data_IF_646714996541
#
_entry.id   IF_646714996541
#
_cell.length_a   1.000
_cell.length_b   1.000
_cell.length_c   1.000
_cell.angle_alpha   90.00
_cell.angle_beta   90.00
_cell.angle_gamma   90.00
#
_symmetry.space_group_name_H-M   'P 1'
#
loop_
_entity.id
_entity.type
_entity.pdbx_description
1 polymer ?
#
# COMPACT_ATOMS: atom_id res chain seq x y z
N UNK A 1 5.71 56.35 -44.69
CA UNK A 1 5.77 56.47 -43.58
C UNK A 1 4.46 56.56 -42.61
N UNK A 2 4.64 55.51 -41.97
CA UNK A 2 3.40 55.70 -40.99
C UNK A 2 4.33 54.32 -40.49
N UNK A 3 4.71 54.48 -38.57
CA UNK A 3 4.83 53.70 -37.27
C UNK A 3 4.90 54.42 -36.60
N UNK A 4 4.39 55.33 -35.88
CA UNK A 4 4.97 56.10 -34.40
C UNK A 4 4.32 55.89 -33.27
N UNK A 5 3.29 55.16 -33.45
CA UNK A 5 2.04 54.54 -32.49
C UNK A 5 2.43 53.58 -31.80
N UNK A 6 2.63 52.39 -32.19
CA UNK A 6 3.07 50.92 -31.35
C UNK A 6 4.01 51.14 -30.34
N UNK A 7 5.71 51.93 -30.97
CA UNK A 7 6.28 52.09 -29.87
C UNK A 7 6.27 52.60 -28.64
N UNK A 8 4.93 53.61 -29.02
CA UNK A 8 4.80 54.92 -27.69
C UNK A 8 3.70 53.68 -26.50
N UNK A 9 2.70 52.48 -27.25
CA UNK A 9 2.07 51.77 -26.26
C UNK A 9 3.13 50.90 -25.51
N UNK A 10 4.02 50.31 -25.97
CA UNK A 10 5.12 49.54 -26.02
C UNK A 10 6.05 50.12 -24.35
N UNK A 11 6.61 51.74 -24.78
CA UNK A 11 6.73 51.55 -23.29
C UNK A 11 6.21 52.49 -22.17
N UNK A 12 5.28 52.01 -22.59
CA UNK A 12 3.72 52.69 -21.01
C UNK A 12 3.46 51.27 -20.37
N UNK A 13 3.42 50.27 -21.18
CA UNK A 13 3.62 48.45 -20.55
C UNK A 13 4.53 48.28 -19.54
N UNK A 14 5.80 48.67 -20.00
CA UNK A 14 6.99 48.01 -19.85
C UNK A 14 7.01 48.00 -18.20
N UNK A 15 7.23 49.06 -18.02
CA UNK A 15 7.45 49.70 -16.87
C UNK A 15 6.64 48.75 -15.52
N UNK A 16 4.93 48.83 -16.01
CA UNK A 16 4.41 47.59 -14.84
C UNK A 16 4.25 46.47 -14.88
N UNK A 17 5.07 45.49 -16.02
CA UNK A 17 5.39 44.30 -16.65
C UNK A 17 6.47 44.21 -15.52
N UNK A 18 7.52 45.04 -15.36
CA UNK A 18 8.49 45.26 -14.71
C UNK A 18 8.52 44.67 -13.47
N UNK A 19 7.73 45.88 -13.09
CA UNK A 19 7.31 45.36 -11.40
C UNK A 19 6.41 44.06 -11.19
N UNK A 20 5.47 44.00 -12.10
CA UNK A 20 5.20 42.26 -11.32
C UNK A 20 5.58 41.53 -11.28
N UNK A 21 6.84 41.37 -12.44
CA UNK A 21 7.94 40.63 -12.28
C UNK A 21 8.85 40.60 -11.01
N UNK A 22 9.13 41.84 -10.75
CA UNK A 22 9.77 42.19 -8.94
C UNK A 22 8.74 41.86 -8.41
N UNK A 23 7.79 42.17 -8.14
CA UNK A 23 6.65 41.62 -6.86
C UNK A 23 6.58 40.21 -6.59
N UNK A 24 6.31 39.11 -8.06
CA UNK A 24 6.42 37.78 -7.56
C UNK A 24 7.75 37.21 -7.07
N UNK A 25 9.00 37.90 -8.31
CA UNK A 25 10.28 37.26 -7.69
C UNK A 25 10.91 37.36 -6.19
N UNK A 26 10.03 38.96 -5.88
CA UNK A 26 10.56 38.66 -4.14
C UNK A 26 9.43 37.91 -3.23
N UNK A 27 8.40 37.92 -3.24
CA UNK A 27 7.33 37.05 -3.15
C UNK A 27 7.73 35.57 -2.67
N UNK A 28 8.53 35.17 -4.00
CA UNK A 28 9.12 33.77 -4.08
C UNK A 28 10.68 33.75 -3.13
N UNK A 29 11.27 34.81 -2.83
CA UNK A 29 12.86 34.79 -2.59
C UNK A 29 12.09 34.61 -0.75
N UNK A 30 11.03 35.45 -0.83
CA UNK A 30 11.34 35.66 0.94
C UNK A 30 10.43 33.96 1.53
N UNK A 31 9.31 33.46 0.11
CA UNK A 31 8.85 32.37 0.56
C UNK A 31 9.82 30.89 0.81
N UNK A 32 10.68 31.38 0.37
CA UNK A 32 11.97 30.66 0.03
C UNK A 32 12.97 30.83 1.51
N UNK A 33 13.57 31.98 1.83
CA UNK A 33 13.62 32.34 2.85
C UNK A 33 13.03 31.87 4.54
N UNK A 34 11.72 31.82 4.22
CA UNK A 34 11.21 31.60 5.24
C UNK A 34 10.48 30.23 5.72
N UNK A 35 10.58 29.34 4.28
CA UNK A 35 10.69 27.76 4.46
C UNK A 35 12.14 27.31 4.99
N UNK A 36 13.12 27.75 5.04
CA UNK A 36 14.53 27.50 5.33
C UNK A 36 14.46 27.43 6.72
N UNK A 37 14.16 28.74 7.13
CA UNK A 37 14.16 29.28 8.60
C UNK A 37 13.22 28.32 9.03
N UNK A 38 12.10 27.55 8.84
CA UNK A 38 11.23 26.90 10.02
C UNK A 38 11.67 25.25 9.79
N UNK A 39 12.48 24.80 8.20
CA UNK A 39 13.02 23.60 8.30
C UNK A 39 14.10 23.85 9.35
N UNK A 40 15.06 24.21 9.60
CA UNK A 40 16.18 24.57 10.26
C UNK A 40 15.75 24.33 11.85
N UNK A 41 14.65 25.22 12.20
CA UNK A 41 13.93 24.79 13.40
C UNK A 41 13.61 23.58 14.27
N UNK A 42 13.19 22.88 12.98
CA UNK A 42 12.44 21.74 13.11
C UNK A 42 13.36 20.35 13.26
N UNK A 43 14.83 20.45 12.60
CA UNK A 43 15.94 19.45 12.95
C UNK A 43 16.60 19.19 14.09
N UNK A 44 16.34 19.89 14.63
CA UNK A 44 17.01 20.18 15.97
C UNK A 44 16.77 19.44 17.44
N UNK A 45 15.64 18.67 17.08
CA UNK A 45 15.23 17.98 18.10
C UNK A 45 15.58 16.14 18.15
N UNK A 46 16.73 15.98 18.16
CA UNK A 46 17.39 14.93 18.12
C UNK A 46 16.88 13.82 19.37
N UNK A 47 15.83 13.13 19.40
CA UNK A 47 15.75 11.96 20.46
C UNK A 47 16.76 11.21 20.74
N UNK A 48 17.51 11.57 21.64
CA UNK A 48 18.83 10.59 21.88
C UNK A 48 18.02 9.39 23.04
N UNK A 49 17.77 8.15 22.68
CA UNK A 49 17.38 7.39 23.78
C UNK A 49 18.78 6.75 23.66
N UNK A 50 19.64 6.65 25.07
CA UNK A 50 20.91 6.24 25.27
C UNK A 50 20.71 5.04 26.35
N UNK A 51 21.25 3.91 25.94
CA UNK A 51 21.48 2.57 26.59
C UNK A 51 22.99 2.28 26.46
N UNK A 52 23.97 2.04 27.14
CA UNK A 52 25.73 1.91 27.14
C UNK A 52 25.38 0.59 27.35
N UNK A 53 26.74 0.07 27.07
CA UNK A 53 27.86 -1.29 26.91
C UNK A 53 27.49 -2.09 25.97
N UNK A 54 28.59 -2.81 24.70
CA UNK A 54 29.81 -3.14 25.88
C UNK A 54 30.38 -3.77 24.54
N UNK A 55 31.64 -3.53 23.76
CA UNK A 55 32.46 -3.96 23.16
C UNK A 55 33.68 -4.86 23.90
N UNK A 56 34.29 -5.88 23.36
CA UNK A 56 34.64 -6.73 22.25
C UNK A 56 34.67 -7.93 22.35
N UNK A 57 34.82 -8.74 20.77
CA UNK A 57 35.96 -9.75 20.88
C UNK A 57 35.69 -9.92 19.38
N UNK A 58 36.80 -9.63 18.39
CA UNK A 58 37.20 -10.21 17.43
C UNK A 58 37.47 -11.45 17.00
N UNK A 59 37.05 -12.02 16.56
CA UNK A 59 38.33 -13.32 15.92
C UNK A 59 38.23 -14.03 13.97
N UNK A 60 39.23 -13.91 13.19
CA UNK A 60 38.81 -13.54 11.69
C UNK A 60 38.99 -15.20 11.76
N UNK A 61 38.41 -15.09 10.30
CA UNK A 61 38.88 -16.86 9.20
C UNK A 61 38.48 -17.04 8.17
N UNK A 62 38.59 -17.07 6.99
CA UNK A 62 39.48 -17.53 6.03
C UNK A 62 38.04 -18.08 4.78
N UNK A 63 38.27 -17.73 3.81
CA UNK A 63 37.10 -18.31 3.13
C UNK A 63 37.34 -19.13 2.64
N UNK A 64 36.70 -19.83 1.65
CA UNK A 64 36.96 -21.28 0.38
C UNK A 64 36.05 -20.82 -0.57
N UNK A 65 36.80 -20.23 -1.95
CA UNK A 65 35.79 -21.08 -2.78
C UNK A 65 35.50 -22.14 -3.28
N UNK A 66 34.11 -22.75 -3.54
CA UNK A 66 34.34 -23.68 -4.85
C UNK A 66 32.61 -23.39 -5.60
N UNK A 67 33.19 -22.64 -6.76
CA UNK A 67 33.40 -23.55 -8.09
C UNK A 67 31.98 -24.01 -8.93
N UNK A 68 31.42 -23.42 -9.59
CA UNK A 68 30.24 -23.77 -10.34
C UNK A 68 30.13 -25.38 -11.17
N UNK A 69 29.74 -25.98 -10.80
CA UNK A 69 29.34 -27.36 -11.94
C UNK A 69 27.86 -27.07 -12.37
N UNK A 70 28.10 -26.87 -13.81
CA UNK A 70 26.70 -26.96 -14.73
C UNK A 70 26.43 -28.62 -14.38
N UNK A 71 24.82 -28.25 -14.88
CA UNK A 71 23.94 -29.88 -14.84
C UNK A 71 23.20 -29.68 -15.98
N UNK A 72 22.84 -30.96 -16.92
CA UNK A 72 22.54 -31.21 -18.53
C UNK A 72 21.14 -31.35 -18.34
N UNK A 73 20.31 -30.68 -19.16
CA UNK A 73 19.03 -31.07 -19.88
C UNK A 73 18.35 -32.53 -19.95
N UNK A 74 17.40 -32.94 -19.61
CA UNK A 74 17.17 -34.47 -20.00
C UNK A 74 15.52 -34.01 -20.41
N UNK A 75 15.24 -34.24 -22.16
CA UNK A 75 13.95 -34.30 -22.24
C UNK A 75 13.24 -35.64 -22.29
N UNK A 76 11.98 -35.48 -21.33
CA UNK A 76 11.08 -36.45 -21.52
C UNK A 76 10.33 -36.58 -22.87
N UNK A 77 9.82 -37.78 -23.12
CA UNK A 77 8.51 -38.16 -24.56
C UNK A 77 6.97 -37.76 -24.69
N UNK A 78 6.82 -37.78 -25.09
CA UNK A 78 5.43 -37.28 -25.86
C UNK A 78 4.19 -38.47 -25.27
N UNK A 79 3.14 -38.32 -24.42
CA UNK A 79 2.32 -39.36 -24.83
C UNK A 79 0.90 -38.71 -25.37
N UNK A 80 0.04 -39.49 -26.34
CA UNK A 80 -0.76 -39.16 -27.27
C UNK A 80 -2.34 -38.67 -27.17
N UNK A 81 -2.94 -38.34 -27.89
CA UNK A 81 -4.65 -37.50 -27.62
C UNK A 81 -5.35 -38.78 -27.85
N UNK A 82 -6.29 -38.39 -26.81
CA UNK A 82 -7.14 -39.12 -26.63
C UNK A 82 -9.02 -38.87 -26.57
N UNK A 83 -9.30 -38.43 -27.64
CA UNK A 83 -10.39 -38.14 -27.97
C UNK A 83 -12.00 -38.63 -27.38
N UNK A 84 -12.85 -38.32 -26.31
CA UNK A 84 -14.05 -38.49 -25.72
C UNK A 84 -15.10 -37.80 -26.03
N UNK A 85 -16.07 -38.08 -26.92
CA UNK A 85 -16.82 -37.87 -27.53
C UNK A 85 -18.19 -37.86 -25.85
N UNK A 86 -18.79 -36.73 -25.32
CA UNK A 86 -20.02 -37.18 -24.33
C UNK A 86 -20.64 -35.84 -24.52
N UNK A 87 -21.91 -36.96 -24.71
CA UNK A 87 -23.15 -36.15 -25.31
C UNK A 87 -23.85 -34.83 -24.00
N UNK A 88 -24.10 -33.78 -24.39
CA UNK A 88 -24.68 -32.90 -23.42
C UNK A 88 -25.90 -33.07 -23.37
N UNK A 89 -26.23 -33.58 -21.97
CA UNK A 89 -27.36 -33.26 -21.21
C UNK A 89 -27.35 -32.10 -20.26
N UNK A 90 -28.17 -31.35 -21.25
CA UNK A 90 -28.53 -30.08 -19.87
C UNK A 90 -29.34 -30.26 -18.44
N UNK A 91 -28.62 -30.58 -17.86
CA UNK A 91 -29.18 -30.05 -16.16
C UNK A 91 -29.12 -28.61 -15.98
N UNK A 92 -30.48 -28.39 -16.32
CA UNK A 92 -31.19 -27.36 -15.73
C UNK A 92 -30.72 -26.95 -14.16
N UNK A 93 -29.68 -26.08 -13.65
CA UNK A 93 -29.07 -25.61 -12.49
C UNK A 93 -30.00 -24.72 -11.82
N UNK A 94 -31.18 -25.36 -10.84
CA UNK A 94 -31.82 -24.47 -10.47
C UNK A 94 -30.77 -23.38 -9.14
N UNK A 95 -30.72 -22.10 -9.15
CA UNK A 95 -30.09 -21.21 -8.07
C UNK A 95 -30.48 -21.19 -6.76
N UNK A 96 -30.16 -22.05 -5.80
CA UNK A 96 -30.07 -22.50 -4.88
C UNK A 96 -28.97 -20.94 -4.32
N UNK A 97 -29.42 -20.26 -3.19
CA UNK A 97 -28.64 -19.13 -2.41
C UNK A 97 -27.83 -20.22 -1.86
N UNK A 98 -27.05 -20.72 -1.73
CA UNK A 98 -25.90 -21.39 -0.92
C UNK A 98 -25.49 -19.82 0.24
N UNK A 99 -26.09 -20.49 1.74
CA UNK A 99 -25.81 -19.37 2.36
C UNK A 99 -24.43 -19.80 3.05
N UNK A 100 -23.36 -18.49 3.11
CA UNK A 100 -21.71 -18.86 3.05
C UNK A 100 -21.58 -20.12 4.50
N UNK A 101 -21.26 -20.86 4.56
CA UNK A 101 -20.68 -21.61 5.95
C UNK A 101 -20.03 -20.92 6.96
N UNK A 102 -20.72 -20.87 8.04
CA UNK A 102 -20.28 -20.26 9.69
C UNK A 102 -19.47 -21.13 9.82
N UNK A 103 -18.10 -20.43 10.18
CA UNK A 103 -17.59 -20.86 11.06
C UNK A 103 -17.29 -20.37 12.72
N UNK A 104 -17.13 -21.65 13.34
CA UNK A 104 -17.08 -21.45 15.03
C UNK A 104 -15.99 -20.60 14.98
N UNK A 105 -16.23 -19.46 16.26
CA UNK A 105 -15.61 -18.27 16.71
C UNK A 105 -14.22 -19.09 17.12
N UNK A 106 -14.03 -20.30 17.84
CA UNK A 106 -12.29 -20.72 18.16
C UNK A 106 -11.66 -21.40 16.88
N UNK A 107 -12.47 -21.39 15.83
CA UNK A 107 -11.12 -21.79 14.33
C UNK A 107 -10.99 -20.28 14.19
N UNK A 108 -11.72 -19.69 14.65
CA UNK A 108 -11.57 -17.96 13.13
C UNK A 108 -9.78 -17.27 14.38
N UNK A 109 -10.18 -17.69 15.88
CA UNK A 109 -9.65 -17.55 16.71
C UNK A 109 -8.41 -17.77 16.86
N UNK A 110 -8.19 -19.23 16.69
CA UNK A 110 -6.84 -20.03 16.38
C UNK A 110 -6.40 -19.37 15.08
N UNK A 111 -6.73 -19.20 13.88
CA UNK A 111 -6.04 -18.57 12.93
C UNK A 111 -5.71 -17.28 12.93
N UNK A 112 -6.63 -15.81 13.78
CA UNK A 112 -6.25 -15.40 14.23
C UNK A 112 -4.51 -15.03 15.23
N UNK A 113 -4.48 -15.54 16.24
CA UNK A 113 -3.56 -15.98 16.74
C UNK A 113 -2.55 -16.33 15.74
N UNK A 114 -2.73 -17.45 14.80
CA UNK A 114 -1.14 -17.78 13.91
C UNK A 114 -0.80 -16.41 13.03
N UNK A 115 -1.46 -15.94 12.44
CA UNK A 115 -1.49 -14.57 11.46
C UNK A 115 -0.50 -13.64 12.47
N UNK A 116 -1.03 -13.15 14.00
CA UNK A 116 -0.25 -12.45 14.61
C UNK A 116 0.70 -13.15 15.24
N UNK A 117 1.07 -14.32 15.35
CA UNK A 117 2.66 -14.71 15.65
C UNK A 117 3.40 -15.20 14.19
N UNK A 118 2.30 -15.06 13.03
CA UNK A 118 3.48 -15.15 11.36
C UNK A 118 3.89 -13.21 11.52
N UNK A 119 3.15 -12.33 12.25
CA UNK A 119 3.44 -11.00 11.66
C UNK A 119 4.16 -10.60 13.03
N UNK A 120 4.48 -11.10 14.17
CA UNK A 120 5.23 -10.63 14.93
C UNK A 120 6.61 -11.46 14.84
N UNK A 121 6.57 -12.44 14.36
CA UNK A 121 7.42 -12.98 14.02
C UNK A 121 8.34 -12.50 13.09
N UNK A 122 8.31 -11.93 12.04
CA UNK A 122 8.33 -11.14 10.95
C UNK A 122 8.95 -9.79 11.14
N UNK A 123 7.79 -8.75 12.32
CA UNK A 123 8.66 -7.88 12.73
C UNK A 123 9.76 -7.90 13.80
N UNK A 124 10.14 -9.14 15.09
CA UNK A 124 11.68 -9.63 15.73
C UNK A 124 12.03 -9.83 14.58
N UNK A 125 12.39 -10.61 13.41
CA UNK A 125 13.16 -10.80 12.38
C UNK A 125 13.65 -9.51 11.84
N UNK A 126 13.07 -8.38 11.36
CA UNK A 126 13.74 -7.07 10.83
C UNK A 126 13.86 -6.71 12.44
N UNK A 127 14.02 -7.03 13.38
CA UNK A 127 14.55 -5.97 14.49
C UNK A 127 13.75 -4.49 14.37
N UNK A 128 12.26 -4.54 14.44
CA UNK A 128 11.76 -3.20 14.15
C UNK A 128 10.76 -2.83 15.53
N UNK A 129 10.13 -1.67 15.76
CA UNK A 129 9.07 -0.75 16.45
C UNK A 129 8.79 -2.15 17.59
N UNK A 130 7.77 -2.12 17.85
CA UNK A 130 6.77 -2.75 18.83
C UNK A 130 7.60 -4.50 19.42
N UNK A 131 8.79 -4.93 18.63
CA UNK A 131 9.19 -6.51 18.48
C UNK A 131 10.52 -6.19 18.37
N UNK A 132 10.92 -4.87 18.36
CA UNK A 132 12.96 -5.11 18.83
C UNK A 132 13.22 -6.09 19.58
N UNK A 133 14.23 -6.60 19.13
CA UNK A 133 14.88 -7.67 20.26
C UNK A 133 16.39 -7.19 20.42
N UNK A 134 16.80 -6.36 19.38
CA UNK A 134 18.25 -6.06 19.96
C UNK A 134 19.04 -6.99 19.22
N UNK A 135 18.69 -7.87 18.12
CA UNK A 135 19.54 -8.83 17.72
C UNK A 135 20.21 -8.08 16.43
N UNK A 136 21.06 -8.78 16.10
CA UNK A 136 21.40 -8.70 14.91
C UNK A 136 20.91 -9.61 13.69
N UNK A 137 20.39 -9.28 12.72
CA UNK A 137 19.49 -9.91 12.06
C UNK A 137 20.19 -10.09 10.51
N UNK A 138 21.21 -11.19 10.41
CA UNK A 138 21.64 -11.39 8.92
C UNK A 138 20.60 -11.68 7.54
N UNK A 139 20.51 -10.44 7.15
CA UNK A 139 19.71 -10.24 5.91
C UNK A 139 20.69 -10.23 4.57
N UNK A 140 20.44 -11.13 3.51
CA UNK A 140 20.97 -10.68 2.08
C UNK A 140 21.21 -9.44 1.65
N UNK A 141 21.79 -8.75 1.16
CA UNK A 141 21.92 -7.63 0.33
C UNK A 141 20.69 -6.86 0.07
N UNK A 142 19.99 -7.80 -1.13
CA UNK A 142 18.60 -7.40 -1.25
C UNK A 142 17.55 -7.30 -0.15
N UNK A 143 17.51 -8.02 0.46
CA UNK A 143 16.41 -7.80 1.52
C UNK A 143 17.14 -6.94 2.45
N UNK A 144 18.40 -6.42 2.59
CA UNK A 144 18.51 -5.15 3.75
C UNK A 144 18.17 -4.09 2.82
N UNK A 145 18.23 -3.79 1.73
CA UNK A 145 18.09 -2.71 0.71
C UNK A 145 16.29 -2.38 1.31
N UNK A 146 15.39 -3.42 0.90
CA UNK A 146 14.09 -3.77 1.02
C UNK A 146 13.62 -3.45 2.50
N UNK A 147 14.13 -3.85 3.34
CA UNK A 147 14.14 -3.16 4.75
C UNK A 147 14.43 -1.94 5.09
N UNK A 148 15.56 -1.40 4.66
CA UNK A 148 16.11 0.05 4.78
C UNK A 148 14.71 0.65 4.00
N UNK A 149 13.92 0.29 2.88
CA UNK A 149 12.87 1.24 2.42
C UNK A 149 11.75 0.82 3.71
N UNK A 150 11.26 0.35 4.40
CA UNK A 150 10.41 0.09 5.04
C UNK A 150 10.29 1.70 6.12
N UNK A 151 8.90 2.04 6.59
CA UNK A 151 8.86 3.17 7.31
C UNK A 151 9.36 2.63 9.03
N UNK A 152 9.97 3.14 9.80
CA UNK A 152 10.54 3.22 11.08
C UNK A 152 9.58 3.69 12.56
N UNK A 153 8.19 4.25 11.61
CA UNK A 153 7.68 4.85 12.83
C UNK A 153 6.16 4.65 12.24
N UNK A 154 5.47 4.91 13.31
CA UNK A 154 3.82 4.74 13.12
C UNK A 154 3.37 5.34 12.23
N UNK A 155 2.73 4.79 11.02
CA UNK A 155 1.70 5.79 9.86
C UNK A 155 0.32 5.64 10.31
N UNK A 156 0.15 6.17 11.76
CA UNK A 156 -1.21 6.60 11.75
C UNK A 156 -2.07 7.23 10.72
N UNK A 157 -1.70 8.29 9.87
CA UNK A 157 -2.52 8.93 9.00
C UNK A 157 -3.56 7.41 7.82
N UNK A 158 -3.09 6.46 7.97
CA UNK A 158 -3.64 4.98 7.00
C UNK A 158 -4.46 4.74 8.00
N UNK A 159 -5.03 4.90 9.20
CA UNK A 159 -6.13 4.21 10.17
C UNK A 159 -7.19 4.99 9.95
N UNK A 160 -8.23 4.35 9.72
CA UNK A 160 -9.70 4.49 9.46
C UNK A 160 -9.86 4.52 11.60
N UNK A 161 -10.29 5.08 11.96
CA UNK A 161 -10.71 5.03 13.51
C UNK A 161 -11.99 5.62 14.33
N UNK A 162 -12.67 5.40 14.51
CA UNK A 162 -13.93 5.08 15.35
C UNK A 162 -13.47 4.97 17.39
N UNK A 163 -13.56 6.33 18.17
CA UNK A 163 -13.41 5.78 19.17
C UNK A 163 -14.75 5.52 19.86
N UNK A 164 -15.76 5.78 19.14
CA UNK A 164 -17.74 5.14 19.49
C UNK A 164 -17.53 4.06 18.84
N UNK A 165 -16.75 2.98 18.77
CA UNK A 165 -16.85 1.76 18.18
C UNK A 165 -15.88 1.08 18.79
N UNK A 166 -14.95 1.64 19.48
CA UNK A 166 -13.82 1.20 19.59
C UNK A 166 -13.03 0.04 18.66
N UNK A 167 -12.88 0.78 17.17
CA UNK A 167 -12.38 0.37 16.23
C UNK A 167 -11.70 1.34 15.47
N UNK A 168 -10.39 0.60 15.10
CA UNK A 168 -9.07 0.95 14.37
C UNK A 168 -8.93 0.12 12.78
N UNK A 169 -8.93 0.48 11.68
CA UNK A 169 -8.53 -0.49 10.72
C UNK A 169 -7.59 0.15 9.80
N UNK A 170 -6.87 -0.15 9.15
CA UNK A 170 -5.73 0.05 7.96
C UNK A 170 -6.31 -0.73 6.73
N UNK A 171 -6.64 0.33 6.20
CA UNK A 171 -7.49 -0.58 4.67
C UNK A 171 -6.05 -0.31 3.80
N UNK A 172 -5.78 -2.03 3.09
CA UNK A 172 -5.13 -2.13 2.08
C UNK A 172 -6.22 -2.09 0.92
N UNK A 173 -4.85 -1.40 0.06
CA UNK A 173 -5.92 -1.58 -1.57
C UNK A 173 -5.62 -2.84 -1.89
N UNK A 174 -7.17 -3.28 -3.15
CA UNK A 174 -6.98 -4.76 -3.37
C UNK A 174 -7.42 -5.71 -1.66
N UNK A 175 -7.20 -5.56 -1.01
CA UNK A 175 -7.50 -6.14 0.14
C UNK A 175 -8.78 -5.97 1.13
N UNK A 176 -9.82 -6.03 -0.06
CA UNK A 176 -11.15 -5.77 0.32
C UNK A 176 -11.35 -3.95 1.31
N UNK A 177 -10.94 -3.00 0.87
CA UNK A 177 -11.00 -1.72 0.89
C UNK A 177 -12.22 -1.18 1.28
N UNK A 178 -12.49 -1.26 -0.53
CA UNK A 178 -13.87 -0.87 -0.79
C UNK A 178 -14.85 -1.80 0.42
N UNK A 179 -15.13 -2.63 0.49
CA UNK A 179 -15.57 -3.53 0.96
C UNK A 179 -15.92 -2.93 2.47
N UNK A 180 -14.75 -2.69 3.13
CA UNK A 180 -14.42 -1.98 4.66
C UNK A 180 -15.29 -0.58 4.76
N UNK A 181 -14.65 -0.24 3.59
CA UNK A 181 -14.90 1.44 4.15
C UNK A 181 -16.72 1.03 3.27
N UNK A 182 -17.43 0.45 2.63
CA UNK A 182 -18.84 1.03 2.44
C UNK A 182 -19.24 0.21 4.03
N UNK A 183 -18.98 -0.86 4.65
CA UNK A 183 -19.41 -1.03 6.01
C UNK A 183 -19.31 -0.47 6.89
N UNK A 184 -17.97 0.56 6.95
CA UNK A 184 -17.65 1.71 8.15
C UNK A 184 -18.51 3.27 8.19
N UNK A 185 -18.97 2.91 6.90
CA UNK A 185 -19.70 4.02 6.24
C UNK A 185 -21.44 3.96 7.09
N UNK A 186 -21.28 2.33 6.89
CA UNK A 186 -22.94 2.00 7.70
C UNK A 186 -22.77 2.43 9.13
N UNK A 187 -21.94 2.34 9.64
CA UNK A 187 -21.60 1.90 11.17
C UNK A 187 -21.71 3.25 11.59
N UNK A 188 -21.85 4.53 10.56
CA UNK A 188 -22.06 5.96 10.91
C UNK A 188 -23.64 6.13 11.11
N UNK A 189 -24.44 4.99 10.92
CA UNK A 189 -25.96 5.37 10.68
C UNK A 189 -26.30 6.12 9.93
N UNK A 190 -25.27 6.81 9.26
CA UNK A 190 -25.79 8.14 8.01
C UNK A 190 -26.48 7.47 6.66
N UNK A 191 -25.68 6.37 6.27
CA UNK A 191 -26.03 5.61 5.29
C UNK A 191 -26.89 4.58 5.10
N UNK A 192 -28.23 4.24 4.43
CA UNK A 192 -28.38 3.41 4.05
C UNK A 192 -27.84 2.11 2.91
N UNK A 193 -28.32 0.82 3.67
CA UNK A 193 -27.70 -0.31 2.37
C UNK A 193 -28.05 0.64 0.81
N UNK A 194 -28.89 0.89 0.32
CA UNK A 194 -29.15 1.94 -1.00
C UNK A 194 -28.59 2.87 -0.96
N UNK A 195 -27.96 3.66 -0.64
CA UNK A 195 -26.84 4.91 -0.41
C UNK A 195 -25.42 4.65 -1.04
N UNK A 196 -25.21 3.45 -0.43
CA UNK A 196 -24.05 2.84 -0.20
C UNK A 196 -23.45 2.33 -1.23
N UNK A 197 -24.59 1.62 -2.14
CA UNK A 197 -24.65 1.35 -3.49
C UNK A 197 -24.64 1.97 -4.53
N UNK A 198 -25.23 3.47 -4.38
CA UNK A 198 -25.18 4.37 -5.30
C UNK A 198 -24.24 5.96 -5.02
N UNK A 199 -23.49 5.43 -4.45
CA UNK A 199 -22.48 6.65 -3.96
C UNK A 199 -21.49 6.71 -5.12
N UNK A 200 -21.75 8.22 -5.68
CA UNK A 200 -20.86 9.19 -6.59
C UNK A 200 -19.35 9.09 -6.81
N UNK A 201 -18.67 9.11 -5.85
CA UNK A 201 -17.10 8.77 -5.30
C UNK A 201 -17.38 7.22 -4.95
N UNK A 202 -15.80 6.75 -4.71
CA UNK A 202 -15.47 5.25 -4.47
C UNK A 202 -15.72 5.54 -2.78
N UNK A 203 -16.16 4.38 -2.16
CA UNK A 203 -16.16 4.23 -0.84
C UNK A 203 -15.29 4.33 0.24
N UNK A 204 -14.18 4.15 -0.53
CA UNK A 204 -12.42 4.70 0.58
C UNK A 204 -12.41 6.04 0.33
N UNK A 205 -13.01 6.69 -0.39
CA UNK A 205 -12.86 8.44 -0.39
C UNK A 205 -14.02 8.86 0.90
N UNK A 206 -15.07 7.99 0.46
CA UNK A 206 -16.26 8.79 1.17
C UNK A 206 -15.76 8.29 2.42
N UNK A 207 -15.19 7.22 3.21
CA UNK A 207 -15.12 7.08 4.29
C UNK A 207 -14.17 7.80 5.16
N UNK A 208 -13.12 8.12 4.10
CA UNK A 208 -12.30 9.09 5.03
C UNK A 208 -12.50 10.58 5.31
N UNK A 209 -13.76 10.98 5.12
CA UNK A 209 -14.49 12.17 5.80
C UNK A 209 -15.26 12.45 6.34
N UNK A 210 -15.57 11.09 6.75
CA UNK A 210 -16.47 10.34 8.34
C UNK A 210 -15.56 9.76 9.01
N UNK A 211 -14.19 9.58 9.11
CA UNK A 211 -13.16 8.85 10.18
C UNK A 211 -11.90 10.16 9.79
N UNK A 212 -12.52 11.23 10.79
CA UNK A 212 -11.45 11.86 10.48
C UNK A 212 -9.86 11.27 11.72
N UNK A 213 -8.72 12.19 11.30
CA UNK A 213 -7.51 11.74 12.07
C UNK A 213 -8.36 12.42 13.70
N UNK A 214 -7.62 11.69 14.54
CA UNK A 214 -7.45 11.94 15.94
C UNK A 214 -7.18 13.65 16.01
N UNK A 215 -7.10 14.34 16.79
CA UNK A 215 -6.81 16.02 16.86
C UNK A 215 -5.40 15.93 17.55
N UNK A 216 -4.69 14.78 17.84
CA UNK A 216 -2.98 14.86 17.86
C UNK A 216 -2.33 12.98 17.92
N UNK A 217 -1.34 13.11 17.09
CA UNK A 217 -0.83 12.08 16.94
C UNK A 217 -0.16 11.18 17.78
N UNK A 218 -0.54 12.09 19.33
CA UNK A 218 0.01 11.31 20.15
C UNK A 218 -1.60 10.23 21.21
N UNK A 219 -2.49 11.11 21.14
CA UNK A 219 -3.89 10.24 21.30
C UNK A 219 -3.60 9.04 20.87
N UNK A 220 -3.11 8.47 19.44
CA UNK A 220 -3.63 7.16 18.84
C UNK A 220 -2.74 5.86 19.35
N UNK A 221 -1.82 6.01 20.39
CA UNK A 221 -1.58 5.06 21.19
C UNK A 221 -2.70 4.67 22.50
N UNK A 222 -3.25 5.79 22.86
CA UNK A 222 -4.23 5.59 24.14
C UNK A 222 -5.39 5.01 23.94
N UNK A 223 -5.79 5.56 22.53
CA UNK A 223 -7.15 4.82 22.02
C UNK A 223 -6.89 3.75 21.19
N UNK A 224 -6.07 3.30 20.47
CA UNK A 224 -5.53 2.03 20.00
C UNK A 224 -5.82 0.93 20.77
N UNK A 225 -5.03 0.91 22.02
CA UNK A 225 -4.61 0.21 23.40
C UNK A 225 -6.47 -0.09 23.78
N UNK A 226 -7.54 0.30 23.37
CA UNK A 226 -8.87 0.62 23.66
C UNK A 226 -9.26 -0.27 22.12
N UNK A 227 -9.00 -0.43 21.64
CA UNK A 227 -9.51 -0.61 19.98
C UNK A 227 -9.54 -2.11 19.93
N UNK A 228 -10.24 -2.82 18.70
CA UNK A 228 -9.97 -3.63 18.04
C UNK A 228 -9.36 -3.13 16.91
N UNK A 229 -7.96 -3.27 16.63
CA UNK A 229 -7.11 -2.96 15.70
C UNK A 229 -6.90 -3.65 14.43
N UNK A 230 -7.75 -3.50 13.26
CA UNK A 230 -7.71 -4.41 12.34
C UNK A 230 -6.50 -4.12 10.76
N UNK A 231 -5.99 -4.93 10.61
CA UNK A 231 -4.88 -5.37 9.55
C UNK A 231 -5.48 -5.67 8.15
N UNK A 232 -5.61 -5.05 7.36
CA UNK A 232 -6.37 -5.92 6.10
C UNK A 232 -5.01 -6.02 5.40
N UNK A 233 -5.36 -7.67 4.29
CA UNK A 233 -4.18 -8.24 4.03
C UNK A 233 -4.75 -9.36 2.60
N UNK A 234 -4.24 -9.50 2.30
CA UNK A 234 -4.35 -10.29 0.92
C UNK A 234 -2.74 -10.97 0.54
N UNK A 235 -2.87 -12.20 -0.07
CA UNK A 235 -2.12 -12.96 -0.43
C UNK A 235 -0.88 -11.88 -1.79
N UNK A 236 0.17 -11.70 -1.30
CA UNK A 236 0.95 -10.88 -2.10
C UNK A 236 0.62 -10.46 -3.57
N UNK A 237 0.75 -12.27 -4.06
CA UNK A 237 1.07 -12.11 -6.07
C UNK A 237 -0.56 -12.05 -6.03
N UNK A 238 -1.81 -12.63 -5.32
CA UNK A 238 -3.32 -11.86 -6.03
C UNK A 238 -3.20 -10.52 -5.63
N UNK A 239 -3.05 -9.80 -4.94
CA UNK A 239 -2.92 -8.65 -4.71
C UNK A 239 -2.15 -7.50 -6.28
N UNK A 240 -1.20 -8.43 -6.61
CA UNK A 240 -0.47 -7.61 -7.68
C UNK A 240 -1.11 -8.05 -9.04
N UNK A 241 -1.66 -8.96 -9.19
CA UNK A 241 -2.25 -9.72 -10.17
C UNK A 241 -4.15 -8.54 -10.53
N UNK A 242 -4.53 -8.02 -9.86
CA UNK A 242 -5.45 -7.50 -8.80
C UNK A 242 -5.18 -5.98 -9.18
N UNK A 243 -4.01 -5.80 -9.07
CA UNK A 243 -3.91 -4.40 -9.08
C UNK A 243 -3.08 -4.35 -10.80
N UNK A 244 -2.78 -4.95 -11.31
CA UNK A 244 -2.54 -5.19 -12.77
C UNK A 244 -3.53 -5.38 -13.73
N UNK A 245 -4.80 -6.01 -13.07
CA UNK A 245 -6.28 -6.47 -13.83
C UNK A 245 -6.71 -4.76 -14.01
N UNK A 246 -6.63 -4.03 -12.66
CA UNK A 246 -7.59 -3.07 -12.63
C UNK A 246 -6.89 -1.95 -13.82
N UNK A 247 -5.07 -1.48 -13.22
CA UNK A 247 -4.91 -0.43 -14.05
C UNK A 247 -4.24 -0.84 -14.96
N UNK A 248 -3.53 -1.85 -15.60
CA UNK A 248 -2.80 -1.93 -16.82
C UNK A 248 -3.13 -2.95 -17.65
N UNK A 249 -3.85 -3.92 -17.89
CA UNK A 249 -4.60 -5.06 -17.91
C UNK A 249 -4.92 -4.55 -19.52
N UNK A 250 -6.39 -3.13 -19.28
CA UNK A 250 -6.78 -3.14 -20.38
C UNK A 250 -6.88 -1.32 -20.61
N UNK A 251 -6.15 -0.91 -21.58
CA UNK A 251 -5.85 0.49 -21.30
C UNK A 251 -7.38 1.61 -21.82
N UNK A 252 -8.28 0.91 -22.16
CA UNK A 252 -9.35 1.74 -22.78
C UNK A 252 -10.46 1.55 -22.10
N UNK A 253 -10.40 0.75 -20.96
CA UNK A 253 -11.08 0.45 -19.44
C UNK A 253 -10.46 1.62 -18.61
N UNK A 254 -8.74 1.37 -18.49
CA UNK A 254 -8.60 2.69 -17.69
C UNK A 254 -6.92 3.05 -18.29
N UNK A 255 -8.06 4.41 -19.00
CA UNK A 255 -6.80 4.98 -19.92
C UNK A 255 -5.85 5.67 -19.10
N UNK A 256 -6.50 5.94 -17.72
CA UNK A 256 -5.69 7.47 -16.95
C UNK A 256 -4.62 6.46 -15.91
N UNK A 257 -4.81 5.30 -15.52
CA UNK A 257 -3.90 4.23 -15.50
C UNK A 257 -2.77 3.87 -16.38
N UNK A 258 -3.32 3.31 -17.20
CA UNK A 258 -2.47 3.35 -18.70
C UNK A 258 -1.40 4.86 -18.43
N UNK A 259 -1.70 5.70 -18.64
CA UNK A 259 -1.20 6.82 -19.34
C UNK A 259 0.05 7.10 -18.01
N UNK A 260 -0.70 7.11 -16.58
CA UNK A 260 0.03 7.26 -15.27
C UNK A 260 1.53 6.29 -15.45
N UNK A 261 1.32 4.82 -15.11
CA UNK A 261 2.35 3.75 -15.28
C UNK A 261 2.32 2.79 -16.34
N UNK A 262 1.00 2.40 -17.14
CA UNK A 262 1.57 1.49 -18.49
C UNK A 262 2.03 1.96 -19.28
N UNK A 263 2.41 3.08 -19.78
CA UNK A 263 3.25 3.61 -21.05
C UNK A 263 4.44 3.56 -20.57
N UNK A 264 5.17 4.01 -19.28
CA UNK A 264 6.29 4.00 -18.48
C UNK A 264 6.38 2.14 -18.68
N UNK A 265 6.31 2.07 -18.04
CA UNK A 265 7.02 0.27 -18.12
C UNK A 265 6.39 -0.63 -19.29
N UNK A 266 5.75 -0.47 -20.03
CA UNK A 266 5.62 -0.84 -21.98
C UNK A 266 7.06 -0.50 -22.93
N UNK A 267 7.48 1.15 -22.16
CA UNK A 267 8.60 1.84 -22.84
C UNK A 267 9.85 1.16 -22.66
N UNK A 268 9.76 0.43 -21.44
CA UNK A 268 11.10 -0.16 -20.57
C UNK A 268 11.33 -1.12 -21.22
N UNK A 269 10.65 -1.75 -21.87
CA UNK A 269 10.58 -3.46 -22.46
C UNK A 269 10.32 -3.66 -23.73
N UNK A 270 9.27 -2.82 -24.45
CA UNK A 270 9.05 -2.80 -26.05
C UNK A 270 9.90 -1.72 -27.20
N UNK A 271 10.69 -2.05 -27.95
CA UNK A 271 11.41 -1.32 -29.00
C UNK A 271 9.91 -0.28 -29.80
N UNK A 272 9.16 -0.85 -30.00
CA UNK A 272 8.04 -0.29 -31.25
C UNK A 272 6.85 -0.66 -29.95
N UNK A 273 6.24 0.23 -29.36
CA UNK A 273 5.14 0.19 -28.63
C UNK A 273 4.27 0.95 -29.38
N UNK A 274 2.58 -0.95 -29.31
CA UNK A 274 1.32 -0.05 -29.90
C UNK A 274 0.54 0.74 -28.42
N UNK A 275 -0.25 1.89 -28.88
CA UNK A 275 -0.65 2.27 -28.03
C UNK A 275 -1.82 1.69 -27.12
N UNK A 276 -2.67 0.87 -28.02
CA UNK A 276 -3.52 -0.38 -27.50
C UNK A 276 -3.27 -1.51 -26.99
N UNK A 277 -2.36 -1.95 -26.65
CA UNK A 277 -1.63 -2.94 -25.73
C UNK A 277 -0.95 -2.14 -24.58
N UNK A 278 -1.81 -2.23 -23.31
CA UNK A 278 -1.22 -2.36 -22.06
C UNK A 278 -0.31 -3.14 -21.91
N UNK A 279 0.88 -3.13 -20.92
CA UNK A 279 2.12 -3.90 -20.52
C UNK A 279 1.30 -4.74 -20.47
N UNK A 280 2.08 -6.35 -19.98
CA UNK A 280 1.81 -7.99 -19.73
C UNK A 280 2.17 -7.55 -18.47
N UNK A 281 1.59 -8.77 -17.87
CA UNK A 281 1.85 -9.05 -16.39
C UNK A 281 3.51 -9.40 -15.90
N UNK A 282 3.54 -9.93 -16.81
CA UNK A 282 5.57 -10.21 -16.89
C UNK A 282 6.28 -8.64 -16.44
N UNK A 283 5.95 -8.11 -17.78
CA UNK A 283 6.35 -6.71 -17.56
C UNK A 283 6.32 -5.87 -16.49
N UNK A 284 5.37 -6.31 -16.10
CA UNK A 284 4.71 -5.40 -14.60
C UNK A 284 5.51 -5.56 -13.72
N UNK A 285 5.45 -6.90 -13.48
CA UNK A 285 6.31 -7.48 -12.12
C UNK A 285 7.51 -6.86 -12.44
N UNK A 286 8.34 -7.13 -13.36
CA UNK A 286 9.43 -6.95 -13.71
C UNK A 286 9.53 -5.48 -13.74
N UNK A 287 9.07 -4.80 -14.08
CA UNK A 287 9.39 -3.13 -13.64
C UNK A 287 9.32 -3.18 -11.83
N UNK A 288 8.82 -3.85 -11.49
CA UNK A 288 8.52 -3.77 -10.03
C UNK A 288 9.61 -3.87 -9.21
N UNK A 289 10.46 -5.20 -9.78
CA UNK A 289 12.14 -5.56 -9.31
C UNK A 289 12.96 -4.79 -9.70
N UNK A 290 13.04 -4.43 -11.03
CA UNK A 290 14.08 -3.47 -11.44
C UNK A 290 13.79 -1.85 -11.08
N UNK A 291 12.85 -1.44 -10.55
CA UNK A 291 12.71 -0.06 -10.19
C UNK A 291 12.97 0.84 -9.26
N UNK A 292 13.52 1.69 -8.72
CA UNK A 292 13.17 1.79 -6.83
C UNK A 292 11.57 1.82 -6.14
N UNK A 293 11.48 1.41 -5.94
CA UNK A 293 10.46 1.22 -4.40
C UNK A 293 10.47 2.24 -3.71
N UNK A 294 10.98 3.93 -3.78
CA UNK A 294 10.87 4.57 -2.96
C UNK A 294 9.26 5.04 -3.02
N UNK A 295 8.41 5.30 -4.62
CA UNK A 295 7.65 5.75 -4.95
C UNK A 295 6.56 4.61 -5.70
N UNK A 296 6.74 3.59 -4.96
CA UNK A 296 5.50 2.38 -5.24
C UNK A 296 4.05 3.13 -5.02
N UNK A 297 2.93 2.81 -6.03
CA UNK A 297 1.44 3.27 -6.07
C UNK A 297 1.24 2.53 -4.38
N UNK A 298 0.01 2.79 -3.86
CA UNK A 298 -0.43 2.28 -2.85
C UNK A 298 -1.41 1.10 -3.53
N UNK A 299 -1.58 0.80 -4.73
CA UNK A 299 -2.26 -0.01 -5.26
C UNK A 299 -1.15 -1.74 -5.13
N UNK A 300 0.15 -1.15 -5.12
CA UNK A 300 1.00 -2.43 -5.23
C UNK A 300 2.55 -2.36 -4.48
N UNK A 301 2.50 -1.42 -3.90
CA UNK A 301 3.53 -1.05 -2.40
C UNK A 301 2.88 -2.01 -1.36
N UNK A 302 3.95 -3.13 -0.94
CA UNK A 302 4.04 -3.83 0.36
C UNK A 302 3.36 -3.07 1.80
N UNK A 303 2.53 -3.99 2.68
CA UNK A 303 1.52 -3.77 3.23
C UNK A 303 2.62 -2.88 4.45
N UNK A 304 3.26 -3.18 4.82
CA UNK A 304 4.23 -2.76 5.67
C UNK A 304 4.66 -1.48 5.34
N UNK A 305 4.46 -0.94 4.01
CA UNK A 305 4.98 0.38 4.14
C UNK A 305 3.68 1.46 4.37
N UNK A 306 2.35 1.02 4.44
CA UNK A 306 1.16 1.44 4.08
C UNK A 306 0.88 1.62 5.54
N UNK A 307 0.74 0.67 6.17
CA UNK A 307 0.28 -0.17 7.80
C UNK A 307 0.86 0.13 8.67
N UNK A 308 2.67 -0.22 8.80
CA UNK A 308 3.63 0.06 9.75
C UNK A 308 3.10 -0.73 11.10
N UNK A 309 2.75 -2.32 10.95
CA UNK A 309 2.59 -3.37 11.38
C UNK A 309 3.39 -3.48 12.35
N UNK A 310 4.68 -3.45 12.21
CA UNK A 310 5.79 -3.16 13.26
C UNK A 310 5.98 -2.29 14.62
N UNK A 311 5.42 -1.44 14.52
CA UNK A 311 5.28 -0.16 14.83
C UNK A 311 3.45 0.37 15.26
N UNK A 312 2.08 -0.40 14.76
CA UNK A 312 1.25 -0.32 15.42
C UNK A 312 0.55 -1.51 15.75
N UNK A 313 0.05 -1.83 17.35
CA UNK A 313 -0.69 -3.21 17.58
C UNK A 313 -1.59 -3.01 17.08
N UNK A 314 -1.50 -3.91 16.45
CA UNK A 314 -2.87 -4.91 15.58
C UNK A 314 -2.91 -6.17 16.04
N UNK A 315 -4.30 -6.18 16.51
CA UNK A 315 -4.74 -7.22 17.30
C UNK A 315 -5.62 -8.24 16.15
N UNK A 316 -6.19 -7.99 14.93
CA UNK A 316 -6.74 -8.73 14.29
C UNK A 316 -5.99 -8.34 13.29
N UNK A 317 -6.04 -9.76 11.90
CA UNK A 317 -5.47 -9.62 10.89
C UNK A 317 -6.39 -10.51 9.33
N UNK A 318 -6.72 -9.63 9.07
CA UNK A 318 -8.22 -9.95 8.26
C UNK A 318 -7.29 -10.34 7.00
N UNK A 319 -7.50 -10.94 6.09
CA UNK A 319 -7.50 -12.14 4.93
C UNK A 319 -8.16 -11.66 3.92
N UNK A 320 -8.19 -11.24 2.88
CA UNK A 320 -9.22 -10.53 1.88
C UNK A 320 -9.67 -12.32 1.19
N UNK A 321 -9.38 -13.49 0.91
CA UNK A 321 -9.69 -14.50 1.48
C UNK A 321 -10.77 -15.15 2.24
N UNK A 322 -10.44 -14.70 3.44
CA UNK A 322 -11.52 -15.10 4.48
C UNK A 322 -12.42 -13.61 4.81
N UNK A 323 -12.67 -12.95 4.32
CA UNK A 323 -13.17 -11.46 4.59
C UNK A 323 -14.39 -10.93 5.38
N UNK A 324 -15.11 -11.78 4.96
CA UNK A 324 -16.33 -11.84 6.09
C UNK A 324 -16.04 -12.32 7.18
N UNK A 325 -15.64 -13.80 7.24
CA UNK A 325 -15.91 -14.35 8.65
C UNK A 325 -15.05 -13.57 9.69
N UNK A 326 -13.98 -13.17 8.80
CA UNK A 326 -12.43 -13.00 9.81
C UNK A 326 -13.24 -11.55 10.31
N UNK A 327 -14.09 -10.07 9.58
CA UNK A 327 -14.88 -9.31 9.93
C UNK A 327 -15.69 -9.50 11.05
N UNK A 328 -16.35 -9.99 10.36
CA UNK A 328 -17.88 -10.76 11.39
C UNK A 328 -17.58 -10.90 13.02
N UNK A 329 -16.28 -11.60 12.82
CA UNK A 329 -15.66 -12.14 14.36
C UNK A 329 -15.09 -10.49 14.78
N UNK A 330 -14.01 -10.06 13.72
CA UNK A 330 -13.91 -8.78 14.72
C UNK A 330 -14.79 -7.79 15.10
N UNK A 331 -15.67 -7.76 14.30
CA UNK A 331 -16.98 -6.52 14.89
C UNK A 331 -17.66 -7.15 15.88
N UNK A 332 -17.79 -8.51 16.46
CA UNK A 332 -18.29 -9.72 17.61
C UNK A 332 -17.00 -8.94 18.67
N UNK A 333 -16.03 -9.19 18.26
CA UNK A 333 -14.35 -8.80 19.13
C UNK A 333 -15.11 -7.42 19.71
N UNK A 334 -15.38 -6.31 19.01
CA UNK A 334 -15.53 -5.04 19.04
C UNK A 334 -16.91 -4.87 19.81
N UNK A 335 -17.81 -5.55 20.27
CA UNK A 335 -18.90 -5.41 21.17
C UNK A 335 -19.93 -4.51 19.57
N UNK A 336 -19.76 -4.86 18.33
CA UNK A 336 -20.04 -3.61 17.59
C UNK A 336 -21.13 -4.99 16.59
#
# INVERSE_FOLDING_TARGET
MVLPGILRRVNKTLPVLIQTIAIICFIHYIAKGVLVKVHTKTSHQDYHFRTKAGSPHAHAGRGTKLTVGARPSSSGPRHAAVSSSTTSTTTATTSTTTHMPVFPDEVIEREQQRRLDTLHKACTRMNMGLWENGEESNFTKEESVAIAAVPKIPLYQALLVSEKKNLAVCPVVRAGTQWVSRRLLQLTGKFTKTQLYRLHEPPSAVVRHHYAYLSSWEKYPVVLAQCVTILMGRHPLDRLLASYRHVLEDPDKNHHGYLHYGKRIVRSYRKAPTPSKGPTFEEFVRFLLEHDSHHLDEAWQPTIRRCTPCHIPYNVVVHYETLWHDMQWAWKKAGS
#
